data_IF_442404113780
#
_entry.id   IF_442404113780
#
_cell.length_a   1.000
_cell.length_b   1.000
_cell.length_c   1.000
_cell.angle_alpha   90.00
_cell.angle_beta   90.00
_cell.angle_gamma   90.00
#
_symmetry.space_group_name_H-M   'P 1'
#
loop_
_entity.id
_entity.type
_entity.pdbx_description
1 polymer ?
#
# COMPACT_ATOMS: atom_id res chain seq x y z
N UNK A 1 14.80 -7.02 -27.17
CA UNK A 1 13.75 -6.23 -26.44
C UNK A 1 12.70 -6.23 -27.07
N UNK A 2 11.36 -6.27 -27.35
CA UNK A 2 10.18 -6.12 -27.89
C UNK A 2 9.86 -4.59 -27.90
N UNK A 3 10.15 -3.11 -28.31
CA UNK A 3 9.68 -2.16 -28.17
C UNK A 3 7.87 -1.83 -28.79
N UNK A 4 7.76 -2.29 -29.71
CA UNK A 4 6.21 -2.89 -30.48
C UNK A 4 5.17 -3.41 -28.87
N UNK A 5 5.66 -4.01 -28.74
CA UNK A 5 4.72 -5.10 -27.99
C UNK A 5 4.85 -3.87 -26.25
N UNK A 6 5.94 -4.04 -26.10
CA UNK A 6 5.67 -2.65 -24.86
C UNK A 6 4.25 -1.56 -25.28
N UNK A 7 5.26 -0.84 -26.25
CA UNK A 7 4.15 -0.06 -26.84
C UNK A 7 2.27 -0.27 -26.44
N UNK A 8 2.29 -1.67 -27.46
CA UNK A 8 0.64 -2.15 -27.42
C UNK A 8 0.06 -2.58 -25.77
N UNK A 9 1.40 -2.99 -25.14
CA UNK A 9 1.16 -2.99 -23.43
C UNK A 9 0.55 -1.52 -23.01
N UNK A 10 1.12 -0.82 -23.12
CA UNK A 10 1.07 0.18 -22.69
C UNK A 10 -0.34 0.94 -22.93
N UNK A 11 -0.58 0.74 -24.60
CA UNK A 11 -1.84 0.99 -24.56
C UNK A 11 -3.57 0.33 -23.93
N UNK A 12 -2.91 -1.14 -23.90
CA UNK A 12 -3.79 -1.96 -23.37
C UNK A 12 -4.63 -1.59 -22.19
N UNK A 13 -3.39 -1.28 -21.36
CA UNK A 13 -3.39 -1.28 -19.88
C UNK A 13 -4.04 0.16 -19.45
N UNK A 14 -3.62 1.20 -20.23
CA UNK A 14 -4.13 2.64 -19.89
C UNK A 14 -5.40 3.14 -20.17
N UNK A 15 -5.96 2.25 -21.35
CA UNK A 15 -7.29 2.17 -21.90
C UNK A 15 -8.10 1.81 -21.04
N UNK A 16 -7.81 1.02 -20.18
CA UNK A 16 -8.30 0.07 -19.37
C UNK A 16 -8.23 0.57 -17.70
N UNK A 17 -7.88 1.86 -17.40
CA UNK A 17 -7.17 2.46 -16.52
C UNK A 17 -6.55 1.93 -15.00
N UNK A 18 -5.50 1.64 -15.92
CA UNK A 18 -4.58 1.34 -14.98
C UNK A 18 -3.26 2.86 -14.83
N UNK A 19 -3.06 3.38 -13.91
CA UNK A 19 -2.47 4.94 -14.05
C UNK A 19 -1.02 4.46 -13.79
N UNK A 20 -0.34 3.61 -12.92
CA UNK A 20 1.00 3.47 -13.43
C UNK A 20 1.06 2.23 -14.24
N UNK A 21 2.06 2.20 -15.14
CA UNK A 21 3.03 0.48 -15.57
C UNK A 21 4.01 0.73 -15.75
N UNK A 22 4.96 -0.51 -15.54
CA UNK A 22 6.18 -0.39 -14.92
C UNK A 22 6.42 -1.68 -15.56
N UNK A 23 7.99 -1.70 -15.72
CA UNK A 23 8.27 -3.75 -16.42
C UNK A 23 9.64 -3.46 -15.43
N UNK A 24 9.83 -4.74 -14.83
CA UNK A 24 11.16 -4.70 -14.20
C UNK A 24 11.80 -6.18 -15.02
N UNK A 25 13.06 -6.17 -15.51
CA UNK A 25 13.49 -7.55 -15.89
C UNK A 25 13.71 -8.29 -14.78
N UNK A 26 13.87 -9.78 -15.11
CA UNK A 26 13.94 -10.61 -14.23
C UNK A 26 15.12 -10.40 -13.21
N UNK A 27 16.48 -9.69 -13.84
CA UNK A 27 17.77 -10.08 -13.41
C UNK A 27 17.75 -9.31 -12.27
N UNK A 28 16.74 -8.04 -12.03
CA UNK A 28 17.17 -6.84 -11.35
C UNK A 28 16.97 -7.78 -9.86
N UNK A 29 16.34 -8.67 -9.66
CA UNK A 29 16.33 -9.32 -8.23
C UNK A 29 17.31 -9.88 -7.92
N UNK A 30 18.46 -10.22 -8.95
CA UNK A 30 19.72 -10.84 -8.45
C UNK A 30 20.95 -10.06 -8.00
N UNK A 31 20.58 -8.52 -8.11
CA UNK A 31 21.77 -7.62 -7.85
C UNK A 31 22.27 -7.17 -6.48
N UNK A 32 20.77 -7.00 -5.20
CA UNK A 32 20.98 -6.19 -4.43
C UNK A 32 20.53 -7.43 -3.02
N UNK A 33 20.18 -8.61 -3.32
CA UNK A 33 19.91 -9.35 -1.68
C UNK A 33 18.82 -9.22 -1.18
N UNK A 34 18.11 -8.56 -1.39
CA UNK A 34 17.04 -8.09 -0.78
C UNK A 34 15.86 -9.24 -0.53
N UNK A 35 15.61 -9.75 -2.03
CA UNK A 35 14.53 -10.73 -1.73
C UNK A 35 15.47 -12.22 -2.22
N UNK A 36 14.74 -13.24 -1.00
CA UNK A 36 15.61 -14.46 -1.17
C UNK A 36 15.06 -15.15 -2.52
N UNK A 37 15.54 -15.54 -3.18
CA UNK A 37 15.67 -16.69 -4.41
C UNK A 37 14.29 -17.54 -4.49
N UNK A 38 13.48 -17.78 -3.75
CA UNK A 38 12.19 -18.66 -3.53
C UNK A 38 11.05 -17.69 -3.69
N UNK A 39 10.93 -16.22 -4.02
CA UNK A 39 10.36 -15.23 -3.81
C UNK A 39 10.40 -14.56 -5.21
N UNK A 40 11.56 -14.80 -5.78
CA UNK A 40 11.92 -14.33 -7.19
C UNK A 40 11.26 -14.67 -8.25
N UNK A 41 10.93 -13.80 -9.58
CA UNK A 41 9.98 -13.91 -10.27
C UNK A 41 10.35 -15.29 -11.06
N UNK A 42 11.42 -15.72 -11.26
CA UNK A 42 12.09 -16.78 -12.01
C UNK A 42 12.32 -18.14 -11.09
N UNK A 43 12.17 -18.10 -10.38
CA UNK A 43 11.62 -19.49 -8.79
C UNK A 43 9.85 -19.63 -9.14
N UNK A 44 9.31 -18.78 -8.86
CA UNK A 44 7.79 -18.93 -8.95
C UNK A 44 7.52 -19.24 -10.67
N UNK A 45 7.92 -18.95 -11.45
CA UNK A 45 7.86 -19.28 -12.81
C UNK A 45 8.96 -19.00 -14.26
N UNK A 46 9.59 -20.02 -14.15
CA UNK A 46 10.80 -20.17 -14.71
C UNK A 46 10.79 -19.81 -15.86
N UNK A 47 9.72 -19.28 -16.76
CA UNK A 47 9.47 -18.75 -18.14
C UNK A 47 9.58 -17.12 -18.08
N UNK A 48 9.92 -16.88 -16.62
CA UNK A 48 9.70 -15.29 -16.82
C UNK A 48 11.08 -14.64 -16.81
N UNK A 49 11.00 -13.34 -18.19
CA UNK A 49 11.91 -12.43 -18.62
C UNK A 49 11.81 -11.31 -18.01
N UNK A 50 10.73 -11.07 -18.16
CA UNK A 50 10.02 -9.55 -17.62
C UNK A 50 8.75 -9.87 -16.60
N UNK A 51 8.62 -8.67 -15.73
CA UNK A 51 7.48 -8.62 -14.64
C UNK A 51 7.13 -7.30 -15.11
N UNK A 52 5.44 -6.94 -15.75
CA UNK A 52 4.90 -5.87 -15.79
C UNK A 52 4.42 -5.59 -14.64
N UNK A 53 4.36 -4.66 -14.46
CA UNK A 53 3.70 -3.87 -12.81
C UNK A 53 2.40 -2.98 -12.88
N UNK A 54 1.26 -3.41 -12.43
CA UNK A 54 0.25 -2.37 -12.79
C UNK A 54 -0.02 -1.57 -11.54
N UNK A 55 -0.09 -0.21 -11.21
CA UNK A 55 -0.48 0.34 -9.99
C UNK A 55 -1.64 1.20 -10.36
N UNK A 56 -2.99 0.94 -9.09
CA UNK A 56 -3.93 2.04 -9.37
C UNK A 56 -3.74 2.88 -8.20
N UNK A 57 -4.28 4.16 -8.51
CA UNK A 57 -4.07 5.14 -7.16
C UNK A 57 -5.61 5.07 -6.18
N UNK A 58 -5.56 4.67 -4.79
CA UNK A 58 -6.15 4.89 -4.10
C UNK A 58 -7.00 6.33 -3.84
N UNK A 59 -7.40 6.84 -4.07
CA UNK A 59 -8.38 8.50 -3.73
C UNK A 59 -7.97 9.34 -2.37
N UNK A 60 -7.18 9.83 -1.90
CA UNK A 60 -6.77 10.48 -0.65
C UNK A 60 -7.94 10.51 -0.04
N UNK A 61 -8.76 11.48 -0.28
CA UNK A 61 -9.81 11.37 0.70
C UNK A 61 -10.57 10.29 1.62
N UNK A 62 -10.85 8.85 -0.02
CA UNK A 62 -10.64 7.53 0.93
C UNK A 62 -10.12 7.29 1.67
N UNK A 63 -8.49 7.17 1.48
CA UNK A 63 -7.60 6.58 2.44
C UNK A 63 -7.57 7.60 3.68
N UNK A 64 -7.88 8.55 3.65
CA UNK A 64 -8.79 9.58 4.64
C UNK A 64 -9.15 9.37 6.05
N UNK A 65 -10.44 7.88 5.14
CA UNK A 65 -11.38 7.97 5.85
C UNK A 65 -11.04 6.37 7.01
N UNK A 66 -9.81 6.21 6.71
CA UNK A 66 -9.43 4.65 7.38
C UNK A 66 -9.09 4.95 8.77
N UNK A 67 -9.41 3.77 9.97
CA UNK A 67 -10.28 2.82 9.04
C UNK A 67 -11.15 3.05 8.70
N UNK A 68 -11.99 2.27 8.04
CA UNK A 68 -13.49 2.71 7.80
C UNK A 68 -14.05 1.72 7.16
N UNK A 69 -15.65 1.72 6.83
CA UNK A 69 -15.95 0.35 5.73
C UNK A 69 -15.91 1.16 4.53
N UNK A 70 -15.86 2.59 4.18
CA UNK A 70 -15.90 3.40 2.76
C UNK A 70 -14.28 2.69 2.26
N UNK A 71 -13.49 3.03 3.19
CA UNK A 71 -12.07 2.58 2.38
C UNK A 71 -11.98 1.19 2.41
N UNK A 72 -12.38 0.06 3.26
CA UNK A 72 -12.54 -0.98 2.96
C UNK A 72 -13.49 -1.47 1.36
N UNK A 73 -14.06 -0.56 1.31
CA UNK A 73 -14.98 -1.18 0.26
C UNK A 73 -14.22 -0.96 -0.70
N UNK A 74 -13.77 0.24 -1.32
CA UNK A 74 -13.35 0.79 -2.78
C UNK A 74 -11.81 0.32 -2.45
N UNK A 75 -11.14 -0.13 -1.56
CA UNK A 75 -10.22 -1.09 -1.67
C UNK A 75 -10.36 -1.82 -2.06
N UNK A 76 -11.16 -2.92 -1.84
CA UNK A 76 -11.78 -4.08 -2.81
C UNK A 76 -12.08 -3.82 -3.65
N UNK A 77 -12.65 -2.75 -4.35
CA UNK A 77 -13.24 -2.92 -5.42
C UNK A 77 -11.49 -2.20 -6.48
N UNK A 78 -11.28 -1.38 -6.01
CA UNK A 78 -9.43 -1.23 -6.24
C UNK A 78 -8.52 -2.87 -6.65
N UNK A 79 -8.73 -3.40 -5.94
CA UNK A 79 -7.98 -4.78 -5.65
C UNK A 79 -8.65 -5.94 -7.06
N UNK A 80 -9.69 -5.66 -6.77
CA UNK A 80 -10.77 -6.27 -8.45
C UNK A 80 -10.68 -6.03 -9.56
N UNK A 81 -9.97 -4.54 -9.57
CA UNK A 81 -9.98 -3.89 -11.02
C UNK A 81 -8.37 -4.30 -11.23
N UNK A 82 -7.61 -4.24 -10.39
CA UNK A 82 -6.30 -5.03 -10.39
C UNK A 82 -5.90 -6.54 -10.87
N UNK A 83 -6.93 -7.20 -10.46
CA UNK A 83 -6.69 -8.42 -10.71
C UNK A 83 -7.64 -8.71 -11.88
N UNK A 84 -8.21 -8.36 -12.14
CA UNK A 84 -9.34 -8.12 -13.32
C UNK A 84 -8.07 -7.94 -14.74
N UNK A 85 -7.53 -7.06 -14.46
CA UNK A 85 -6.21 -6.01 -15.60
C UNK A 85 -5.43 -6.66 -15.86
N UNK A 86 -4.89 -7.78 -14.81
CA UNK A 86 -3.70 -8.68 -14.71
C UNK A 86 -4.02 -9.77 -15.41
N UNK A 87 -5.11 -10.79 -15.07
CA UNK A 87 -6.06 -11.26 -15.58
C UNK A 87 -5.79 -11.53 -17.31
N UNK A 88 -6.74 -10.45 -17.88
CA UNK A 88 -6.59 -9.94 -18.74
C UNK A 88 -5.81 -9.71 -19.83
N UNK A 89 -4.60 -9.17 -19.27
CA UNK A 89 -3.02 -8.77 -20.00
C UNK A 89 -2.61 -10.10 -20.12
N UNK A 90 -2.58 -10.98 -19.41
CA UNK A 90 -2.28 -12.15 -19.37
C UNK A 90 -2.59 -13.40 -20.65
N UNK A 91 -3.87 -13.20 -20.26
CA UNK A 91 -4.68 -13.66 -21.52
C UNK A 91 -4.27 -12.75 -23.30
N UNK A 92 -4.23 -11.76 -22.94
CA UNK A 92 -4.21 -11.50 -24.19
C UNK A 92 -2.65 -11.41 -24.81
N UNK A 93 -1.78 -11.55 -23.56
CA UNK A 93 -0.47 -11.91 -24.30
C UNK A 93 -0.36 -13.16 -24.70
N UNK A 94 -0.58 -14.05 -24.34
CA UNK A 94 -1.04 -15.77 -24.51
C UNK A 94 -1.51 -15.99 -25.27
N UNK A 95 -2.46 -15.06 -26.06
CA UNK A 95 -3.09 -15.01 -27.50
C UNK A 95 -2.70 -14.46 -28.33
N UNK A 96 -1.42 -13.97 -28.31
CA UNK A 96 -0.28 -13.38 -29.20
C UNK A 96 1.12 -13.95 -29.26
N UNK A 97 0.98 -15.33 -28.64
CA UNK A 97 2.16 -16.36 -28.53
C UNK A 97 2.94 -16.05 -27.48
N UNK A 98 2.67 -14.73 -26.39
CA UNK A 98 3.50 -14.34 -25.32
C UNK A 98 3.40 -14.94 -24.21
N UNK A 99 4.06 -16.37 -23.85
CA UNK A 99 3.58 -16.97 -22.89
C UNK A 99 3.37 -16.19 -21.48
N UNK A 100 2.42 -15.89 -21.16
CA UNK A 100 2.55 -14.73 -19.48
C UNK A 100 1.61 -15.48 -18.13
N UNK A 101 1.91 -14.83 -16.87
CA UNK A 101 0.75 -15.35 -16.08
C UNK A 101 0.96 -14.13 -14.86
N UNK A 102 -0.65 -13.96 -14.65
CA UNK A 102 -0.75 -13.37 -13.71
C UNK A 102 -1.18 -13.83 -12.01
N UNK A 103 -0.25 -13.04 -11.40
CA UNK A 103 -0.17 -13.20 -9.77
C UNK A 103 -0.98 -12.23 -9.34
N UNK A 104 -1.71 -12.96 -8.63
CA UNK A 104 -3.03 -12.20 -7.94
C UNK A 104 -2.45 -11.40 -6.57
N UNK A 105 -3.04 -10.08 -6.50
CA UNK A 105 -2.06 -9.11 -5.52
C UNK A 105 -2.14 -9.20 -4.17
N UNK A 106 -3.26 -10.47 -3.34
CA UNK A 106 -2.48 -10.90 -1.94
C UNK A 106 -2.17 -11.87 -2.02
N UNK A 107 -2.19 -12.85 -2.65
CA UNK A 107 -1.37 -14.27 -2.55
C UNK A 107 -1.79 -14.66 -1.08
N UNK A 108 -2.63 -14.42 -0.39
CA UNK A 108 -3.09 -15.35 1.07
C UNK A 108 -4.79 -15.93 1.11
N UNK A 109 -5.27 -16.64 1.89
CA UNK A 109 -6.30 -16.60 2.35
C UNK A 109 -7.09 -16.53 3.19
N UNK A 110 -6.23 -15.64 4.66
CA UNK A 110 -6.37 -15.11 5.52
C UNK A 110 -5.31 -14.18 6.21
N UNK A 111 -5.84 -13.11 6.80
CA UNK A 111 -5.28 -12.42 7.71
C UNK A 111 -4.05 -12.96 8.53
N UNK A 112 -5.06 -13.98 9.29
CA UNK A 112 -3.87 -15.27 10.19
C UNK A 112 -2.91 -15.81 9.22
N UNK A 113 -2.66 -16.11 8.24
CA UNK A 113 -1.52 -16.90 7.68
C UNK A 113 -0.40 -15.61 7.47
N UNK A 114 -0.69 -14.43 7.24
CA UNK A 114 0.37 -13.27 7.38
C UNK A 114 1.04 -13.65 9.01
N UNK A 115 0.23 -14.00 10.49
CA UNK A 115 0.49 -13.84 11.08
C UNK A 115 1.57 -14.61 11.63
N UNK A 116 1.57 -15.87 10.97
CA UNK A 116 2.27 -16.74 10.84
C UNK A 116 3.36 -17.43 10.23
N UNK A 117 3.06 -16.69 8.99
CA UNK A 117 3.92 -16.72 7.97
C UNK A 117 3.94 -15.17 7.32
N UNK A 118 4.59 -13.76 7.75
CA UNK A 118 4.80 -12.43 6.92
C UNK A 118 5.05 -12.03 5.57
N UNK A 119 5.51 -13.52 5.10
CA UNK A 119 5.49 -12.59 3.18
C UNK A 119 4.75 -14.04 2.44
N UNK A 120 4.41 -13.26 1.44
CA UNK A 120 3.41 -14.27 0.71
C UNK A 120 4.47 -14.37 -0.45
N UNK A 121 4.25 -15.40 -1.80
CA UNK A 121 4.77 -15.97 -2.81
C UNK A 121 5.29 -14.94 -3.05
N UNK A 122 4.84 -13.64 -3.70
CA UNK A 122 5.47 -12.32 -4.39
C UNK A 122 4.97 -10.91 -3.75
N UNK A 123 6.49 -10.20 -3.60
CA UNK A 123 5.86 -8.99 -3.24
C UNK A 123 5.54 -7.86 -4.44
N UNK A 124 4.38 -7.75 -4.90
CA UNK A 124 4.63 -6.54 -5.42
C UNK A 124 5.07 -5.11 -5.19
N UNK A 125 5.36 -4.73 -3.98
CA UNK A 125 5.85 -3.42 -3.74
C UNK A 125 7.58 -3.77 -4.32
N UNK A 126 8.44 -5.14 -4.49
CA UNK A 126 9.65 -5.29 -5.02
C UNK A 126 9.92 -4.97 -6.40
N UNK A 127 8.37 -5.49 -6.94
CA UNK A 127 8.51 -5.22 -8.30
C UNK A 127 8.19 -3.74 -9.00
N UNK A 128 7.11 -3.02 -8.20
CA UNK A 128 7.22 -1.57 -8.36
C UNK A 128 8.50 -0.60 -8.32
N UNK A 129 9.48 -1.31 -7.26
CA UNK A 129 11.01 -0.72 -7.23
C UNK A 129 11.66 -1.25 -8.39
N UNK A 130 11.58 -2.14 -8.61
CA UNK A 130 12.16 -2.84 -9.86
C UNK A 130 11.83 -2.43 -11.35
N UNK A 131 10.85 -2.05 -11.14
CA UNK A 131 10.36 -1.40 -12.12
C UNK A 131 10.01 0.04 -12.68
N UNK A 132 10.91 0.37 -11.57
CA UNK A 132 11.13 2.03 -11.62
C UNK A 132 9.56 3.12 -11.47
N UNK A 133 8.69 2.21 -10.94
CA UNK A 133 7.53 3.48 -10.34
C UNK A 133 7.49 3.95 -8.94
N UNK A 134 8.57 3.45 -8.30
CA UNK A 134 8.69 4.81 -7.04
C UNK A 134 10.26 4.05 -6.67
N UNK A 135 10.13 4.37 -5.07
CA UNK A 135 11.49 4.26 -4.32
C UNK A 135 10.88 3.72 -3.12
N UNK A 136 11.23 3.24 -2.19
CA UNK A 136 10.68 2.48 -0.46
C UNK A 136 10.99 3.17 0.19
N UNK A 137 9.94 3.97 1.01
CA UNK A 137 10.36 5.04 1.95
C UNK A 137 10.23 4.23 3.36
N UNK A 138 10.48 5.48 4.32
CA UNK A 138 10.35 4.56 5.76
C UNK A 138 9.29 4.08 6.16
N UNK A 139 8.10 4.08 5.76
CA UNK A 139 6.50 3.58 6.07
C UNK A 139 6.88 2.05 5.10
N UNK A 140 7.88 1.51 4.65
CA UNK A 140 8.01 0.26 3.49
C UNK A 140 7.10 0.02 2.80
N UNK A 141 6.68 1.27 2.06
CA UNK A 141 5.61 1.38 1.28
C UNK A 141 6.53 1.79 -0.38
N UNK A 142 5.78 1.89 -1.49
CA UNK A 142 6.47 2.76 -2.59
C UNK A 142 5.96 3.61 -2.60
N UNK A 143 6.63 5.02 -2.63
CA UNK A 143 6.47 5.96 -2.35
C UNK A 143 6.46 6.25 -4.42
N UNK A 144 5.22 6.52 -5.03
CA UNK A 144 5.42 7.45 -6.07
C UNK A 144 5.20 8.81 -6.55
N UNK A 145 5.77 9.35 -7.36
CA UNK A 145 5.66 10.88 -7.59
C UNK A 145 4.19 11.14 -7.63
N UNK A 146 3.24 11.02 -8.17
CA UNK A 146 1.95 10.91 -8.37
C UNK A 146 0.96 11.25 -7.41
N UNK A 147 1.29 9.76 -6.81
CA UNK A 147 0.57 9.47 -5.71
C UNK A 147 0.66 8.80 -4.45
N UNK A 148 2.31 9.34 -3.91
CA UNK A 148 2.84 8.54 -3.28
C UNK A 148 2.94 7.19 -2.65
N UNK A 149 2.57 6.87 -1.50
CA UNK A 149 2.20 5.33 -0.73
C UNK A 149 0.38 5.45 -1.58
N UNK A 150 -0.47 5.81 -1.79
CA UNK A 150 -1.85 5.70 -2.18
C UNK A 150 -1.61 5.31 -3.56
N UNK A 151 -1.17 3.98 -3.55
CA UNK A 151 -1.04 2.91 -4.79
C UNK A 151 -1.12 1.72 -4.22
N UNK A 152 -2.35 0.76 -5.27
CA UNK A 152 -2.18 -0.74 -4.88
C UNK A 152 -1.45 -0.97 -6.00
N UNK A 153 -0.44 -2.25 -6.19
CA UNK A 153 0.12 -2.72 -7.57
C UNK A 153 -0.44 -4.29 -7.56
N UNK A 154 -0.25 -4.91 -9.17
CA UNK A 154 0.00 -6.31 -9.13
C UNK A 154 0.53 -6.20 -10.79
N UNK A 155 0.73 -7.96 -10.05
CA UNK A 155 1.63 -7.90 -11.54
C UNK A 155 1.71 -9.27 -12.60
N UNK A 156 1.96 -9.04 -13.75
CA UNK A 156 2.14 -10.04 -14.51
C UNK A 156 3.46 -10.70 -14.97
N UNK A 157 3.92 -11.82 -15.04
CA UNK A 157 5.03 -12.57 -15.14
C UNK A 157 5.07 -13.04 -16.77
N UNK A 158 5.77 -12.47 -17.90
CA UNK A 158 6.20 -12.52 -18.89
C UNK A 158 7.25 -13.55 -19.23
N UNK A 159 7.41 -14.34 -20.12
CA UNK A 159 8.03 -14.55 -21.03
C UNK A 159 8.71 -13.90 -22.52
N UNK A 160 8.25 -12.26 -22.41
CA UNK A 160 8.43 -11.48 -23.67
C UNK A 160 9.27 -10.89 -22.95
N UNK A 161 10.67 -10.67 -23.62
CA UNK A 161 12.14 -9.87 -23.34
C UNK A 161 11.45 -8.40 -23.63
N UNK A 162 10.79 -7.60 -22.55
CA UNK A 162 10.64 -5.87 -22.46
C UNK A 162 11.55 -5.12 -22.20
N UNK A 163 11.66 -3.73 -22.45
CA UNK A 163 12.25 -2.70 -21.92
C UNK A 163 11.99 -2.61 -20.79
N UNK A 164 12.77 -2.77 -19.46
CA UNK A 164 12.95 -2.83 -18.32
C UNK A 164 13.05 -1.44 -17.83
N UNK A 165 12.46 -0.53 -16.92
CA UNK A 165 12.67 0.37 -15.94
C UNK A 165 13.82 -0.05 -14.99
N UNK A 166 14.56 1.18 -14.56
CA UNK A 166 15.38 1.38 -13.54
C UNK A 166 14.40 1.50 -12.05
N UNK A 167 15.24 1.01 -11.11
CA UNK A 167 14.65 1.89 -9.62
C UNK A 167 14.67 3.72 -9.86
N UNK A 168 13.88 4.56 -9.40
CA UNK A 168 14.16 5.85 -9.46
C UNK A 168 14.84 6.49 -7.79
N UNK A 169 14.86 7.62 -7.82
CA UNK A 169 15.63 8.56 -6.73
C UNK A 169 14.61 8.36 -6.00
N UNK A 170 15.29 8.47 -4.41
CA UNK A 170 14.44 7.98 -3.10
C UNK A 170 13.01 9.59 -2.97
N UNK A 171 11.99 9.36 -3.16
CA UNK A 171 11.18 10.50 -2.82
C UNK A 171 10.70 10.90 -1.20
N UNK A 172 11.56 9.46 -0.22
CA UNK A 172 10.77 9.98 1.05
C UNK A 172 12.02 11.24 1.53
N UNK A 173 11.04 12.05 1.82
CA UNK A 173 11.39 13.16 3.06
C UNK A 173 11.84 13.28 3.89
N UNK A 174 11.60 11.91 4.62
CA UNK A 174 12.01 11.31 5.94
C UNK A 174 11.29 12.04 7.54
N UNK A 175 9.85 12.44 6.83
CA UNK A 175 9.53 13.27 7.79
C UNK A 175 9.45 12.52 9.35
N UNK A 176 9.64 10.85 9.15
CA UNK A 176 8.70 10.56 10.52
C UNK A 176 7.24 10.21 10.64
N UNK A 177 6.29 11.01 10.09
CA UNK A 177 4.94 10.84 10.39
C UNK A 177 4.77 9.46 10.38
N UNK A 178 5.08 8.49 9.59
CA UNK A 178 4.38 7.02 9.12
C UNK A 178 4.76 6.61 10.57
N UNK A 179 5.74 6.89 11.00
CA UNK A 179 6.18 6.05 12.44
C UNK A 179 5.72 6.55 13.52
N UNK A 180 5.37 8.35 13.19
CA UNK A 180 4.48 9.11 14.76
C UNK A 180 3.10 8.35 14.90
N UNK A 181 2.37 8.12 13.71
CA UNK A 181 1.31 7.99 13.88
C UNK A 181 0.81 6.31 13.07
N UNK A 182 1.54 5.71 13.47
CA UNK A 182 1.38 4.20 13.63
C UNK A 182 0.67 3.88 15.27
N UNK A 183 -0.37 3.17 15.01
CA UNK A 183 -1.67 2.78 15.82
C UNK A 183 -0.87 1.81 16.93
N UNK A 184 -0.16 1.05 16.13
CA UNK A 184 0.58 0.04 17.19
C UNK A 184 2.03 -0.31 17.03
N UNK A 185 2.95 1.05 16.54
CA UNK A 185 4.06 1.41 16.63
C UNK A 185 4.93 0.43 16.05
N UNK A 186 4.59 0.02 14.64
CA UNK A 186 4.98 -1.33 14.08
C UNK A 186 6.56 -0.60 14.07
N UNK A 187 6.36 0.77 13.13
CA UNK A 187 7.58 1.09 12.32
C UNK A 187 8.32 1.81 13.36
N UNK A 188 9.54 1.15 13.76
CA UNK A 188 10.66 1.61 14.50
C UNK A 188 11.96 2.12 14.44
N UNK A 189 11.87 3.69 14.07
CA UNK A 189 12.88 4.41 13.91
C UNK A 189 13.07 5.41 15.11
N UNK A 190 14.62 5.73 15.34
CA UNK A 190 14.16 6.91 16.72
C UNK A 190 14.94 7.96 15.62
N UNK A 191 14.74 8.83 16.73
CA UNK A 191 14.48 11.16 16.08
C UNK A 191 16.34 10.90 15.30
N UNK A 192 17.56 10.56 15.58
CA UNK A 192 18.67 9.88 15.54
C UNK A 192 18.82 9.55 14.24
N UNK A 193 17.90 7.79 13.93
CA UNK A 193 18.13 7.39 12.75
C UNK A 193 17.32 7.96 11.64
N UNK A 194 16.02 9.10 12.26
CA UNK A 194 15.60 10.04 11.28
C UNK A 194 16.27 10.98 10.62
N UNK A 195 17.62 11.46 10.91
CA UNK A 195 18.26 12.26 10.23
C UNK A 195 19.78 11.75 9.83
N UNK A 196 19.65 9.99 9.72
CA UNK A 196 20.25 9.41 8.86
C UNK A 196 19.95 8.97 7.88
N UNK A 197 20.83 9.63 6.60
CA UNK A 197 20.09 9.08 5.40
C UNK A 197 20.50 7.90 5.36
N UNK A 198 21.81 7.36 5.68
CA UNK A 198 21.71 5.79 5.62
C UNK A 198 20.75 5.28 5.73
N UNK A 199 19.89 5.09 7.18
CA UNK A 199 18.85 4.38 7.55
C UNK A 199 17.35 4.74 6.22
N UNK A 200 17.68 3.88 5.77
CA UNK A 200 16.58 3.80 3.91
C UNK A 200 15.18 3.10 4.92
N UNK A 201 15.19 2.39 5.22
CA UNK A 201 13.74 2.42 5.96
C UNK A 201 13.33 1.60 7.82
N UNK A 202 12.33 2.23 7.96
CA UNK A 202 12.31 1.29 9.35
C UNK A 202 12.24 0.19 9.83
N UNK A 203 13.09 -0.26 11.08
CA UNK A 203 12.75 -1.74 11.05
C UNK A 203 11.07 -2.11 11.01
N UNK A 204 10.50 -2.70 10.22
CA UNK A 204 9.36 -3.11 10.88
C UNK A 204 8.70 -4.29 11.41
N UNK A 205 7.80 -3.94 12.45
CA UNK A 205 7.13 -5.23 13.00
C UNK A 205 5.92 -5.49 12.10
N UNK A 206 6.34 -6.47 11.63
CA UNK A 206 4.90 -7.35 10.90
C UNK A 206 4.27 -8.07 11.47
N UNK A 207 4.42 -8.20 12.35
CA UNK A 207 3.95 -9.31 13.24
C UNK A 207 2.85 -8.02 13.98
N UNK A 208 3.33 -7.17 14.79
CA UNK A 208 2.47 -5.92 15.22
C UNK A 208 1.19 -5.54 14.04
N UNK A 209 1.44 -5.03 13.35
CA UNK A 209 0.75 -4.74 12.22
C UNK A 209 -0.23 -5.71 11.88
N UNK A 210 0.26 -6.89 11.64
CA UNK A 210 -0.84 -8.07 11.08
C UNK A 210 -1.67 -8.49 12.27
N UNK A 211 -1.67 -8.40 13.59
CA UNK A 211 -2.52 -8.20 14.58
C UNK A 211 -3.27 -7.25 14.52
N UNK A 212 -3.06 -6.25 14.22
CA UNK A 212 -3.94 -4.51 14.10
C UNK A 212 -4.67 -4.79 13.07
N UNK A 213 -4.51 -5.33 11.60
CA UNK A 213 -5.14 -5.60 10.46
C UNK A 213 -5.87 -6.71 11.19
N UNK A 214 -5.69 -7.80 11.74
CA UNK A 214 -7.16 -8.58 11.85
C UNK A 214 -7.93 -8.16 12.88
N UNK A 215 -7.66 -7.47 13.71
CA UNK A 215 -8.49 -6.29 14.35
C UNK A 215 -9.45 -5.12 14.11
N UNK A 216 -8.64 -4.94 12.75
CA UNK A 216 -9.48 -4.24 12.12
C UNK A 216 -10.44 -4.67 11.13
N UNK A 217 -10.30 -5.89 10.42
CA UNK A 217 -11.09 -6.55 9.75
C UNK A 217 -12.18 -7.49 10.50
N UNK A 218 -11.78 -7.75 11.76
CA UNK A 218 -12.65 -8.18 12.37
C UNK A 218 -13.97 -6.88 13.18
N UNK A 219 -13.36 -6.13 13.14
CA UNK A 219 -14.44 -4.64 12.83
C UNK A 219 -14.96 -4.59 11.75
N UNK A 220 -14.57 -5.09 10.89
CA UNK A 220 -14.96 -4.47 9.41
C UNK A 220 -14.81 -3.38 8.59
N UNK A 221 -13.48 -2.67 8.96
CA UNK A 221 -12.98 -1.33 8.80
C UNK A 221 -11.60 -1.51 8.35
N UNK A 222 -10.96 -2.61 7.44
CA UNK A 222 -10.05 -2.47 7.17
C UNK A 222 -9.72 -2.15 5.41
N UNK A 223 -8.11 -1.65 5.41
CA UNK A 223 -7.22 -1.93 5.65
C UNK A 223 -6.45 -0.92 6.97
N UNK A 224 -6.01 -0.41 7.70
CA UNK A 224 -5.48 0.30 8.27
C UNK A 224 -5.02 1.63 7.71
N UNK A 225 -3.76 1.18 6.65
CA UNK A 225 -3.38 2.12 5.84
C UNK A 225 -2.98 3.63 6.60
N UNK A 226 -3.06 3.90 7.77
CA UNK A 226 -2.52 5.30 8.56
C UNK A 226 -1.22 5.64 8.36
N UNK A 227 0.04 4.68 7.96
CA UNK A 227 0.69 5.29 7.08
C UNK A 227 1.07 5.57 5.74
N UNK A 228 0.05 5.58 5.44
CA UNK A 228 -0.23 5.72 3.83
C UNK A 228 -1.29 6.89 3.73
N UNK A 229 -2.04 6.95 4.83
CA UNK A 229 -2.93 8.17 5.05
C UNK A 229 -2.11 9.79 5.09
N UNK A 230 -0.90 9.56 6.48
CA UNK A 230 -0.50 10.32 7.04
C UNK A 230 0.90 11.06 5.78
N UNK A 231 1.36 10.19 4.73
CA UNK A 231 2.66 10.34 3.71
C UNK A 231 2.42 11.55 2.86
N UNK A 232 3.30 12.31 3.39
CA UNK A 232 3.19 13.93 2.31
C UNK A 232 3.92 13.79 1.02
N UNK A 233 4.21 12.73 0.93
CA UNK A 233 4.57 12.94 -0.46
C UNK A 233 3.53 12.59 -1.78
N UNK A 234 3.37 12.85 -2.95
CA UNK A 234 2.44 12.74 -3.72
C UNK A 234 1.90 13.56 -4.04
N UNK A 235 1.98 14.43 -5.44
CA UNK A 235 1.08 15.71 -5.95
C UNK A 235 -0.07 15.59 -6.10
N UNK A 236 -0.87 14.37 -5.73
CA UNK A 236 -2.18 13.77 -5.83
C UNK A 236 -3.15 15.13 -4.36
N UNK A 237 -2.28 15.58 -3.54
CA UNK A 237 -2.13 16.36 -2.24
C UNK A 237 -3.00 17.42 -2.58
N UNK A 238 -1.90 17.98 -3.55
CA UNK A 238 -2.80 19.14 -4.09
C UNK A 238 -3.98 19.60 -4.59
N UNK A 239 -4.45 18.58 -4.95
CA UNK A 239 -5.61 18.68 -6.02
C UNK A 239 -6.99 18.84 -4.24
N UNK A 240 -6.49 17.98 -3.48
CA UNK A 240 -6.82 17.82 -2.55
C UNK A 240 -7.42 18.86 -1.28
N UNK A 241 -5.91 19.78 -1.86
CA UNK A 241 -5.56 20.80 -0.44
C UNK A 241 -4.80 20.56 0.63
N UNK A 242 -4.07 19.72 0.42
CA UNK A 242 -3.36 18.67 2.04
C UNK A 242 -1.74 19.05 1.77
N UNK A 243 -1.23 20.15 1.18
CA UNK A 243 0.17 20.19 1.33
C UNK A 243 0.57 20.46 2.39
N UNK A 244 -0.30 21.08 3.88
CA UNK A 244 0.14 21.69 4.92
C UNK A 244 -0.12 20.46 5.83
N UNK A 245 -0.08 18.68 5.26
CA UNK A 245 -0.41 17.58 6.13
C UNK A 245 -0.45 17.61 7.08
N UNK A 246 0.71 17.57 8.33
CA UNK A 246 0.77 16.95 9.49
C UNK A 246 0.32 17.69 10.54
N UNK A 247 -0.40 18.32 10.82
CA UNK A 247 -0.93 19.90 11.02
C UNK A 247 -2.01 19.61 11.62
N UNK A 248 -3.01 18.93 10.41
CA UNK A 248 -4.32 18.23 10.03
C UNK A 248 -4.44 16.78 11.22
N UNK A 249 -3.37 16.04 10.33
CA UNK A 249 -3.72 14.81 11.18
C UNK A 249 -2.96 14.52 12.78
N UNK A 250 -2.00 15.93 13.33
CA UNK A 250 -2.31 15.52 14.82
C UNK A 250 -3.13 16.25 15.00
N UNK A 251 -4.16 16.89 14.91
CA UNK A 251 -5.25 17.53 15.51
C UNK A 251 -6.63 16.32 15.37
N UNK A 252 -6.43 15.76 14.54
CA UNK A 252 -7.37 14.82 14.11
C UNK A 252 -7.40 13.94 15.05
N UNK A 253 -5.88 12.80 15.72
CA UNK A 253 -5.99 12.37 16.99
C UNK A 253 -6.49 12.68 18.36
N UNK A 254 -6.16 13.66 18.23
CA UNK A 254 -6.88 14.77 19.44
C UNK A 254 -8.33 15.14 19.55
N UNK A 255 -8.63 14.94 18.33
CA UNK A 255 -10.16 15.39 18.19
C UNK A 255 -11.35 14.90 18.70
N UNK A 256 -12.75 15.04 19.05
CA UNK A 256 -13.33 14.07 19.54
C UNK A 256 -14.48 13.68 18.20
N UNK A 257 -14.83 12.33 18.67
CA UNK A 257 -15.45 11.42 17.11
C UNK A 257 -16.69 12.15 17.53
N UNK A 258 -17.60 12.79 18.31
CA UNK A 258 -18.69 13.16 18.01
C UNK A 258 -18.22 14.95 18.21
N UNK A 259 -18.88 16.08 17.60
CA UNK A 259 -18.33 17.06 17.20
C UNK A 259 -17.28 17.63 17.14
N UNK A 260 -16.75 16.64 16.48
CA UNK A 260 -15.01 17.52 15.80
C UNK A 260 -15.60 18.97 15.21
N UNK A 261 -14.96 20.08 15.89
CA UNK A 261 -14.62 21.13 15.31
C UNK A 261 -14.24 21.55 13.52
N UNK A 262 -13.10 21.05 13.31
CA UNK A 262 -13.08 20.40 12.32
C UNK A 262 -13.46 19.84 11.32
N UNK A 263 -14.16 20.50 9.62
CA UNK A 263 -15.75 19.87 9.37
C UNK A 263 -14.91 18.81 8.40
N UNK A 264 -13.95 18.22 8.62
CA UNK A 264 -12.93 17.71 7.81
C UNK A 264 -12.99 15.92 8.67
N UNK A 265 -12.89 16.24 9.69
CA UNK A 265 -12.58 15.54 10.97
C UNK A 265 -14.06 14.77 11.19
N UNK A 266 -14.86 15.61 10.95
CA UNK A 266 -16.46 15.48 11.49
C UNK A 266 -16.80 14.60 10.29
N UNK A 267 -16.63 14.67 9.35
CA UNK A 267 -16.69 13.71 7.85
C UNK A 267 -16.30 12.73 7.90
N UNK A 268 -14.71 12.45 7.98
CA UNK A 268 -14.43 11.33 8.39
C UNK A 268 -14.93 10.33 9.76
N UNK A 269 -14.81 11.00 10.70
CA UNK A 269 -15.58 10.57 11.46
C UNK A 269 -17.10 9.49 11.67
N UNK A 270 -17.77 10.82 11.25
CA UNK A 270 -18.89 10.30 10.48
C UNK A 270 -19.02 8.94 9.94
N UNK A 271 -18.02 8.80 8.67
CA UNK A 271 -17.85 7.65 8.25
C UNK A 271 -17.14 6.50 8.75
N UNK A 272 -16.25 6.66 10.04
CA UNK A 272 -15.94 5.03 10.48
C UNK A 272 -17.01 5.34 11.42
N UNK A 273 -17.76 6.07 11.99
CA UNK A 273 -19.17 5.51 12.95
C UNK A 273 -20.09 4.51 12.11
N UNK A 274 -20.58 4.87 11.00
CA UNK A 274 -21.42 4.00 10.19
C UNK A 274 -20.74 3.17 9.71
N UNK A 275 -21.52 1.48 9.11
CA UNK A 275 -21.08 0.54 8.88
C UNK A 275 -19.99 -0.08 9.31
N UNK A 276 -18.96 0.18 10.03
CA UNK A 276 -18.09 -0.79 10.55
C UNK A 276 -18.17 -0.91 12.24
N UNK A 277 -17.99 -1.50 13.13
CA UNK A 277 -17.44 -2.03 14.35
C UNK A 277 -16.46 -0.65 14.98
N UNK A 278 -15.92 -0.34 14.79
CA UNK A 278 -14.84 0.36 15.25
C UNK A 278 -15.18 1.48 16.38
N UNK A 279 -16.23 2.18 15.86
CA UNK A 279 -17.08 3.35 16.55
C UNK A 279 -18.18 3.39 16.27
N UNK A 280 -18.79 3.11 17.71
CA UNK A 280 -19.64 2.69 18.01
C UNK A 280 -21.00 3.84 18.31
N UNK A 281 -22.66 3.53 18.62
CA UNK A 281 -23.30 4.92 18.41
C UNK A 281 -23.42 5.03 20.44
N UNK A 282 -22.47 4.10 21.06
CA UNK A 282 -22.53 4.28 22.87
C UNK A 282 -21.51 4.99 23.12
N UNK A 283 -20.06 5.28 22.00
CA UNK A 283 -19.08 5.74 22.66
C UNK A 283 -19.38 7.55 23.17
N UNK A 284 -19.09 7.90 24.27
CA UNK A 284 -19.04 9.35 24.66
C UNK A 284 -18.28 10.34 23.88
N UNK A 285 -19.34 11.57 23.63
CA UNK A 285 -18.69 12.68 22.65
C UNK A 285 -17.53 12.89 22.60
N UNK A 286 -16.76 13.02 23.67
CA UNK A 286 -15.34 13.72 24.18
C UNK A 286 -14.27 12.50 23.97
N UNK A 287 -14.93 11.24 23.59
CA UNK A 287 -13.91 10.06 23.16
C UNK A 287 -13.04 10.62 21.76
N UNK A 288 -11.83 10.80 22.27
CA UNK A 288 -10.69 11.02 20.18
C UNK A 288 -10.58 9.57 20.30
N UNK A 289 -10.02 9.35 19.09
CA UNK A 289 -9.69 8.38 18.08
C UNK A 289 -8.34 7.63 18.28
N UNK A 290 -7.61 8.80 18.66
CA UNK A 290 -6.84 8.30 19.54
C UNK A 290 -6.96 6.72 21.25
N UNK A 291 -7.70 7.58 21.85
CA UNK A 291 -8.20 7.01 22.90
C UNK A 291 -8.93 5.43 22.49
N UNK A 292 -9.71 5.62 21.22
CA UNK A 292 -10.19 3.73 20.67
C UNK A 292 -9.16 3.61 20.32
N UNK A 293 -7.66 4.05 19.42
CA UNK A 293 -6.67 3.03 19.30
C UNK A 293 -5.81 2.58 20.29
N UNK A 294 -6.03 3.46 21.13
CA UNK A 294 -5.29 2.97 22.67
C UNK A 294 -5.91 2.00 23.20
N UNK A 295 -7.24 1.46 23.34
CA UNK A 295 -7.83 0.68 23.98
C UNK A 295 -7.64 -0.71 23.17
N UNK A 296 -8.07 -0.38 21.44
CA UNK A 296 -7.79 -1.39 20.83
C UNK A 296 -6.31 -2.31 21.20
N UNK A 297 -5.11 -1.54 20.83
CA UNK A 297 -3.53 -1.52 21.41
C UNK A 297 -4.13 -2.67 22.43
N UNK A 298 -4.12 -2.41 23.62
CA UNK A 298 -4.27 -3.02 24.57
C UNK A 298 -5.63 -4.27 24.97
N UNK A 299 -6.14 -4.07 24.28
CA UNK A 299 -6.60 -5.94 23.74
C UNK A 299 -5.73 -6.56 22.87
N UNK A 300 -5.30 -6.16 22.15
CA UNK A 300 -4.42 -6.80 21.10
C UNK A 300 -3.61 -7.30 22.06
N UNK A 301 -2.62 -6.72 22.96
CA UNK A 301 -1.70 -7.11 23.87
C UNK A 301 -1.78 -7.47 25.07
N UNK A 302 -3.26 -7.65 25.37
CA UNK A 302 -3.54 -8.17 26.40
C UNK A 302 -4.30 -9.88 25.84
N UNK A 303 -3.80 -10.01 24.48
CA UNK A 303 -4.27 -11.90 24.54
C UNK A 303 -3.13 -12.62 24.33
N UNK A 304 -2.09 -11.82 24.49
CA UNK A 304 -0.49 -13.02 24.44
C UNK A 304 -0.25 -13.11 25.85
#
# INVERSE_FOLDING_TARGET
>A
MNQQLNDDIHIFLRERGADLIGIASVNAWNHDGRVSEAYRPAFLWPLTRSVIVIGMQMPLPVVETTPSVQHRDLYNTCNRNLDGLAFDLSRWLNRRGQASIPLSRDGYAAINVLIDYPRVAFAHNDAAYYAGLGHIGINNTILTREFGPRVRFVSVFTAADLPAGRPTENLCIRCGACVEFCPVNALKLSKRELRDRNAVVADYDRHACALWARAMTQRGCYPCGICTKVCPVGEDRTLYGREKTLGHYRKELSSPVRDAPDPLHRSWNHIRRRGSRLIGDNVPSDTTINTIFQAIRQEILGRE
#
